data_IF_598038185034
#
_entry.id   IF_598038185034
#
_cell.length_a   1.000
_cell.length_b   1.000
_cell.length_c   1.000
_cell.angle_alpha   90.00
_cell.angle_beta   90.00
_cell.angle_gamma   90.00
#
_symmetry.space_group_name_H-M   'P 1'
#
loop_
_entity.id
_entity.type
_entity.pdbx_description
1 polymer ?
#
# COMPACT_ATOMS: atom_id res chain seq x y z
N UNK A 1 -21.36 -14.87 7.21
CA UNK A 1 -22.01 -14.44 6.22
C UNK A 1 -22.64 -13.40 6.48
N UNK A 2 -23.94 -14.24 7.04
CA UNK A 2 -25.03 -13.42 6.89
C UNK A 2 -24.82 -11.87 7.82
N UNK A 3 -24.25 -12.16 8.71
CA UNK A 3 -24.05 -10.95 10.04
C UNK A 3 -22.53 -10.04 8.96
N UNK A 4 -22.36 -10.41 8.32
CA UNK A 4 -21.55 -9.40 7.80
C UNK A 4 -22.06 -8.65 6.54
N UNK A 5 -22.58 -9.38 6.11
CA UNK A 5 -23.45 -8.76 4.31
C UNK A 5 -24.91 -7.65 5.53
N UNK A 6 -24.94 -8.04 6.59
CA UNK A 6 -26.38 -7.20 7.42
C UNK A 6 -25.34 -6.10 7.70
N UNK A 7 -23.92 -6.10 8.32
CA UNK A 7 -23.11 -5.22 9.05
C UNK A 7 -22.81 -3.76 7.48
N UNK A 8 -22.40 -4.53 6.73
CA UNK A 8 -22.29 -4.00 5.42
C UNK A 8 -23.50 -2.68 4.94
N UNK A 9 -24.48 -3.47 5.12
CA UNK A 9 -25.79 -3.09 4.65
C UNK A 9 -26.35 -2.32 5.66
N UNK A 10 -26.01 -2.44 6.91
CA UNK A 10 -26.39 -0.63 7.79
C UNK A 10 -25.15 0.39 7.77
N UNK A 11 -23.89 0.06 7.93
CA UNK A 11 -23.45 1.04 7.51
C UNK A 11 -23.88 1.48 6.02
N UNK A 12 -23.85 1.45 5.25
CA UNK A 12 -24.25 2.01 3.68
C UNK A 12 -25.45 2.91 3.85
N UNK A 13 -26.84 2.44 4.87
CA UNK A 13 -28.09 2.65 5.33
C UNK A 13 -27.55 4.16 5.46
N UNK A 14 -26.44 3.80 7.20
CA UNK A 14 -26.45 4.83 8.16
C UNK A 14 -26.04 6.13 6.95
N UNK A 15 -24.70 5.40 6.51
CA UNK A 15 -24.03 6.79 5.03
C UNK A 15 -25.06 7.87 4.45
N UNK A 16 -26.19 6.30 3.74
CA UNK A 16 -27.06 7.31 2.79
C UNK A 16 -28.04 8.43 3.24
N UNK A 17 -28.03 8.42 4.84
CA UNK A 17 -29.47 8.81 5.40
C UNK A 17 -28.12 10.56 5.98
N UNK A 18 -26.89 10.00 6.26
CA UNK A 18 -26.09 11.27 6.82
C UNK A 18 -25.61 12.31 5.58
N UNK A 19 -25.57 11.28 4.30
CA UNK A 19 -25.63 12.64 3.45
C UNK A 19 -26.57 12.73 2.97
N UNK A 20 -27.93 12.52 3.13
CA UNK A 20 -29.30 13.24 2.69
C UNK A 20 -29.51 14.43 3.77
N UNK A 21 -28.98 13.95 5.11
CA UNK A 21 -29.32 14.56 6.12
C UNK A 21 -28.28 16.24 5.70
N UNK A 22 -27.26 16.02 5.77
CA UNK A 22 -26.13 17.22 5.21
C UNK A 22 -26.69 17.95 4.30
N UNK A 23 -27.53 17.48 2.75
CA UNK A 23 -27.66 18.39 2.03
C UNK A 23 -29.45 18.92 2.43
N UNK A 24 -29.74 18.28 3.26
CA UNK A 24 -31.39 18.63 3.64
C UNK A 24 -32.63 17.98 2.69
N UNK A 25 -32.13 16.49 2.34
CA UNK A 25 -33.11 15.98 1.47
C UNK A 25 -33.67 14.70 1.87
N UNK A 26 -34.44 14.02 1.70
CA UNK A 26 -34.94 13.15 2.51
C UNK A 26 -34.39 11.57 1.40
N UNK A 27 -33.79 10.81 2.50
CA UNK A 27 -33.26 9.89 1.79
C UNK A 27 -33.83 8.83 0.48
N UNK A 28 -35.04 9.25 0.66
CA UNK A 28 -36.17 8.54 -0.50
C UNK A 28 -36.26 9.30 -1.16
N UNK A 29 -35.19 10.84 -1.48
CA UNK A 29 -34.87 11.69 -3.10
C UNK A 29 -33.60 11.45 -3.60
N UNK A 30 -33.22 10.05 -3.24
CA UNK A 30 -32.14 9.61 -4.00
C UNK A 30 -32.74 8.18 -4.49
N UNK A 31 -32.18 8.46 -6.22
CA UNK A 31 -32.87 7.65 -7.03
C UNK A 31 -32.08 6.42 -7.56
N UNK A 32 -30.62 6.69 -7.48
CA UNK A 32 -29.75 5.68 -7.96
C UNK A 32 -28.73 5.78 -7.31
N UNK A 33 -27.69 5.14 -7.21
CA UNK A 33 -26.10 4.00 -6.70
C UNK A 33 -25.67 3.59 -7.55
N UNK A 34 -24.15 3.57 -7.40
CA UNK A 34 -22.94 3.06 -8.18
C UNK A 34 -22.26 2.33 -6.89
N UNK A 35 -21.67 1.18 -6.63
CA UNK A 35 -21.15 0.49 -5.77
C UNK A 35 -19.47 -0.19 -6.76
N UNK A 36 -18.77 0.22 -5.54
CA UNK A 36 -17.33 -0.81 -6.54
C UNK A 36 -16.75 -1.01 -4.82
N UNK A 37 -15.90 -2.31 -4.80
CA UNK A 37 -15.45 -2.71 -3.81
C UNK A 37 -14.45 -4.00 -4.39
N UNK A 38 -13.60 -4.19 -3.77
CA UNK A 38 -13.01 -5.41 -3.52
C UNK A 38 -14.15 -6.81 -3.44
N UNK A 39 -13.69 -7.87 -4.54
CA UNK A 39 -14.26 -9.08 -4.18
C UNK A 39 -15.18 -9.34 -3.10
N UNK A 40 -14.52 -9.35 -2.18
CA UNK A 40 -15.28 -9.45 -0.93
C UNK A 40 -16.17 -8.59 -0.27
N UNK A 41 -15.84 -7.45 -0.69
CA UNK A 41 -17.13 -6.47 0.09
C UNK A 41 -18.01 -6.18 -1.33
N UNK A 42 -17.95 -6.95 -2.39
CA UNK A 42 -18.71 -6.99 -3.50
C UNK A 42 -19.79 -7.76 -3.68
N UNK A 43 -19.24 -9.06 -3.07
CA UNK A 43 -20.36 -10.60 -2.69
C UNK A 43 -20.93 -10.46 -1.37
N UNK A 44 -20.17 -9.42 -0.39
CA UNK A 44 -21.13 -9.30 0.81
C UNK A 44 -22.34 -8.65 0.99
N UNK A 45 -22.09 -7.32 0.21
CA UNK A 45 -22.89 -6.10 -0.45
C UNK A 45 -24.20 -7.01 -0.76
N UNK A 46 -23.69 -7.77 -2.15
CA UNK A 46 -25.06 -8.14 -2.68
C UNK A 46 -25.55 -9.98 -2.05
N UNK A 47 -24.95 -10.13 -1.43
CA UNK A 47 -25.49 -11.31 -0.21
C UNK A 47 -25.01 -12.59 -0.97
N UNK A 48 -23.93 -12.54 -0.96
CA UNK A 48 -23.21 -13.58 -2.00
C UNK A 48 -21.73 -14.31 -1.25
N UNK A 49 -22.20 -15.28 -1.43
CA UNK A 49 -21.10 -16.24 -0.19
C UNK A 49 -19.28 -16.20 -1.23
N UNK A 50 -18.59 -15.43 -0.24
CA UNK A 50 -17.23 -14.88 -0.38
C UNK A 50 -16.48 -16.33 -0.25
N UNK A 51 -16.80 -17.27 0.47
CA UNK A 51 -16.00 -17.92 0.95
C UNK A 51 -15.01 -18.96 -0.05
N UNK A 52 -15.47 -19.20 -1.23
CA UNK A 52 -14.73 -19.96 -2.39
C UNK A 52 -13.65 -19.03 -2.98
N UNK A 53 -13.62 -17.24 -2.51
CA UNK A 53 -12.53 -16.80 -2.46
C UNK A 53 -11.52 -16.53 -1.32
N UNK A 54 -11.89 -17.15 -0.89
CA UNK A 54 -10.63 -18.06 0.35
C UNK A 54 -10.19 -19.33 -0.07
N UNK A 55 -10.28 -19.85 -1.30
CA UNK A 55 -9.61 -21.31 -2.00
C UNK A 55 -9.26 -21.36 -3.48
N UNK A 56 -8.16 -21.36 -3.74
CA UNK A 56 -7.74 -21.52 -5.31
C UNK A 56 -9.06 -22.85 -5.73
N UNK A 57 -9.51 -22.07 -7.08
CA UNK A 57 -8.66 -21.46 -7.84
C UNK A 57 -9.44 -19.41 -7.79
N UNK A 58 -9.87 -19.13 -6.59
CA UNK A 58 -10.02 -17.61 -6.04
C UNK A 58 -11.75 -17.76 -6.71
N UNK A 59 -12.32 -18.56 -7.10
CA UNK A 59 -13.51 -18.21 -7.85
C UNK A 59 -14.50 -17.30 -7.57
N UNK A 60 -14.69 -16.58 -8.11
CA UNK A 60 -16.29 -15.09 -8.11
C UNK A 60 -17.44 -16.05 -8.52
N UNK A 61 -18.16 -16.07 -8.03
CA UNK A 61 -19.86 -16.60 -8.11
C UNK A 61 -20.28 -15.28 -9.58
N UNK A 62 -19.65 -14.34 -9.14
CA UNK A 62 -20.08 -12.79 -9.98
C UNK A 62 -18.61 -12.00 -10.80
N UNK A 63 -18.58 -12.32 -11.84
CA UNK A 63 -17.38 -11.10 -12.45
C UNK A 63 -18.19 -10.03 -13.47
N UNK A 64 -19.35 -10.36 -13.51
CA UNK A 64 -20.46 -9.63 -14.28
C UNK A 64 -20.93 -7.94 -13.85
N UNK A 65 -21.35 -7.19 -14.16
CA UNK A 65 -21.64 -6.00 -13.69
C UNK A 65 -23.40 -6.12 -12.94
N UNK A 66 -23.74 -5.56 -12.37
CA UNK A 66 -25.13 -6.04 -11.79
C UNK A 66 -25.52 -5.14 -11.06
N UNK A 67 -27.03 -4.85 -11.94
CA UNK A 67 -28.23 -4.52 -11.72
C UNK A 67 -29.04 -4.64 -10.84
N UNK A 68 -29.88 -3.89 -9.81
CA UNK A 68 -30.97 -4.71 -9.18
C UNK A 68 -31.50 -3.22 -8.75
N UNK A 69 -32.53 -3.77 -7.69
CA UNK A 69 -33.43 -2.37 -7.07
C UNK A 69 -32.90 -2.25 -6.04
N UNK A 70 -32.81 -1.36 -5.22
CA UNK A 70 -32.79 -0.82 -4.05
C UNK A 70 -32.93 -2.03 -2.16
N UNK A 71 -34.58 -2.22 -3.04
CA UNK A 71 -34.80 -3.02 -1.89
C UNK A 71 -34.64 -4.92 -2.07
N UNK A 72 -33.78 -4.96 -3.06
CA UNK A 72 -32.83 -6.25 -3.02
C UNK A 72 -31.59 -6.59 -2.21
N UNK A 73 -31.23 -5.34 -1.84
CA UNK A 73 -30.11 -5.34 -0.52
C UNK A 73 -30.56 -4.66 0.51
N UNK A 74 -31.39 -4.22 0.78
CA UNK A 74 -32.34 -3.89 2.11
C UNK A 74 -31.64 -2.23 1.68
N UNK A 75 -31.40 -1.52 1.12
CA UNK A 75 -30.77 -0.22 0.72
C UNK A 75 -32.12 0.62 0.59
N UNK A 76 -32.22 1.71 1.75
CA UNK A 76 -33.66 2.43 2.40
C UNK A 76 -32.84 3.82 1.74
N UNK A 77 -32.87 3.94 0.37
CA UNK A 77 -33.24 4.69 -0.66
C UNK A 77 -34.85 5.01 -0.95
N UNK A 78 -34.68 5.05 -2.09
CA UNK A 78 -36.13 5.84 -3.17
C UNK A 78 -36.46 3.83 -3.34
N UNK A 79 -37.96 3.43 -2.99
CA UNK A 79 -37.93 2.56 -3.36
C UNK A 79 -37.76 1.64 -5.06
N UNK A 80 -37.71 2.62 -5.40
CA UNK A 80 -37.64 2.28 -7.03
C UNK A 80 -36.36 2.99 -7.28
N UNK A 81 -35.26 2.93 -6.80
CA UNK A 81 -34.20 3.07 -7.08
C UNK A 81 -33.05 2.20 -7.43
N UNK A 82 -32.26 2.48 -8.54
CA UNK A 82 -31.47 1.12 -8.87
C UNK A 82 -29.82 1.62 -8.40
N UNK A 83 -29.55 0.63 -8.40
CA UNK A 83 -28.35 -0.10 -8.01
C UNK A 83 -27.40 -0.66 -8.90
N UNK A 84 -26.48 -0.24 -9.42
CA UNK A 84 -25.36 -0.47 -10.43
C UNK A 84 -23.87 -0.46 -9.43
N UNK A 85 -23.38 -1.64 -9.62
CA UNK A 85 -22.31 -2.38 -9.51
C UNK A 85 -21.41 -3.08 -10.52
N UNK A 86 -20.28 -2.36 -10.45
CA UNK A 86 -19.55 -2.78 -11.24
C UNK A 86 -18.94 -3.82 -11.49
N UNK A 87 -18.46 -4.28 -12.51
CA UNK A 87 -17.97 -5.94 -12.50
C UNK A 87 -16.33 -6.00 -11.80
N UNK A 88 -16.39 -6.94 -11.28
CA UNK A 88 -14.79 -7.52 -10.78
C UNK A 88 -14.20 -8.28 -11.65
N UNK A 89 -12.34 -7.73 -11.76
CA UNK A 89 -11.67 -8.29 -12.54
C UNK A 89 -11.53 -9.62 -12.37
N UNK A 90 -11.36 -10.26 -10.86
CA UNK A 90 -10.89 -11.72 -10.92
C UNK A 90 -10.83 -11.93 -9.06
N UNK A 91 -11.03 -13.07 -8.70
CA UNK A 91 -11.14 -13.44 -7.32
C UNK A 91 -9.93 -12.42 -6.18
N UNK A 92 -9.10 -11.52 -6.56
CA UNK A 92 -8.62 -11.23 -5.95
C UNK A 92 -8.42 -8.93 -6.44
N UNK A 93 -9.19 -9.36 -7.80
CA UNK A 93 -8.92 -7.95 -7.87
C UNK A 93 -10.26 -7.59 -8.46
N UNK A 94 -10.96 -6.60 -7.53
CA UNK A 94 -12.20 -6.20 -7.50
C UNK A 94 -12.99 -4.97 -8.64
N UNK A 95 -13.99 -4.63 -8.44
CA UNK A 95 -14.63 -3.58 -8.93
C UNK A 95 -14.69 -2.42 -8.44
N UNK A 96 -13.61 -2.31 -7.34
CA UNK A 96 -12.70 -0.82 -6.98
C UNK A 96 -11.63 -0.56 -8.13
N UNK A 97 -10.83 -1.57 -8.20
CA UNK A 97 -9.81 -1.62 -9.57
C UNK A 97 -10.72 -1.10 -10.96
N UNK A 98 -11.60 -1.94 -11.26
CA UNK A 98 -12.44 -1.59 -11.97
C UNK A 98 -12.70 0.10 -12.60
N UNK A 99 -13.10 0.23 -11.08
CA UNK A 99 -13.52 1.73 -10.87
C UNK A 99 -12.48 2.54 -11.06
N UNK A 100 -10.87 2.65 -10.70
CA UNK A 100 -9.99 3.03 -11.17
C UNK A 100 -9.54 3.04 -12.40
N UNK A 101 -9.97 1.30 -13.37
CA UNK A 101 -9.38 2.10 -14.58
C UNK A 101 -10.30 2.78 -15.40
N UNK A 102 -11.24 3.05 -14.66
CA UNK A 102 -12.76 3.75 -15.64
C UNK A 102 -11.98 5.55 -15.37
N UNK A 103 -11.41 5.75 -14.25
CA UNK A 103 -11.11 6.97 -14.30
C UNK A 103 -10.18 7.41 -14.44
N UNK A 104 -9.15 6.54 -14.28
CA UNK A 104 -7.37 6.80 -14.99
C UNK A 104 -7.22 6.56 -16.78
N UNK A 105 -8.08 5.78 -17.50
CA UNK A 105 -7.93 5.47 -18.67
C UNK A 105 -6.77 5.02 -19.64
N UNK A 106 -5.62 3.87 -18.86
CA UNK A 106 -4.96 3.44 -19.53
C UNK A 106 -4.94 3.22 -20.92
N UNK A 107 -6.43 2.59 -21.01
CA UNK A 107 -6.74 2.11 -22.44
C UNK A 107 -7.06 3.20 -23.42
N UNK A 108 -6.41 4.45 -23.56
CA UNK A 108 -6.36 5.17 -24.07
C UNK A 108 -5.21 6.35 -24.20
N UNK A 109 -3.92 5.58 -23.44
CA UNK A 109 -2.71 6.57 -24.28
C UNK A 109 -1.47 5.09 -24.62
N UNK A 110 -0.92 5.50 -24.79
CA UNK A 110 0.03 4.95 -25.61
C UNK A 110 1.64 4.40 -24.62
N UNK A 111 1.20 5.43 -23.60
CA UNK A 111 2.31 5.01 -22.66
C UNK A 111 2.05 4.28 -21.69
N UNK A 112 2.83 3.62 -20.98
CA UNK A 112 2.71 2.65 -20.26
C UNK A 112 2.50 3.07 -19.21
N UNK A 113 1.14 2.74 -18.70
CA UNK A 113 0.55 3.51 -17.14
C UNK A 113 0.76 2.19 -16.47
N UNK A 114 1.53 2.51 -15.09
CA UNK A 114 1.18 1.72 -13.63
C UNK A 114 0.29 2.50 -13.12
N UNK A 115 -0.85 1.69 -12.72
CA UNK A 115 -1.88 2.04 -11.52
C UNK A 115 -1.70 1.47 -10.90
N UNK A 116 -1.51 1.66 -8.90
CA UNK A 116 -1.34 1.22 -7.97
C UNK A 116 -1.86 1.89 -6.47
N UNK A 117 -3.41 0.77 -6.26
CA UNK A 117 -3.76 0.99 -5.53
C UNK A 117 -3.75 0.68 -3.93
N UNK A 118 -3.07 1.34 -3.24
CA UNK A 118 -2.42 0.49 -2.14
C UNK A 118 -3.34 0.75 -0.77
N UNK A 119 -3.38 -0.45 -0.07
CA UNK A 119 -4.29 -0.88 1.24
C UNK A 119 -3.22 -2.48 1.76
N UNK A 120 -4.21 -3.09 2.68
CA UNK A 120 -3.48 -4.49 2.90
C UNK A 120 -3.55 -5.23 1.67
N UNK A 121 -3.94 -4.94 0.68
CA UNK A 121 -3.82 -5.70 -0.07
C UNK A 121 -3.54 -4.94 -1.33
N UNK A 122 -2.20 -4.87 -2.52
CA UNK A 122 -2.21 -3.78 -3.51
C UNK A 122 -2.61 -4.13 -5.01
N UNK A 123 -3.70 -3.35 -5.34
CA UNK A 123 -4.52 -4.04 -6.55
C UNK A 123 -3.77 -3.00 -7.37
N UNK A 124 -2.76 -4.05 -8.65
CA UNK A 124 -1.72 -3.34 -9.84
C UNK A 124 -2.63 -3.26 -11.22
N UNK A 125 -2.42 -2.47 -11.85
CA UNK A 125 -2.54 -2.17 -13.27
C UNK A 125 -1.61 -1.92 -13.69
N UNK A 126 -1.32 -2.60 -15.06
CA UNK A 126 0.03 -2.30 -15.81
C UNK A 126 -0.30 -2.28 -17.50
N UNK A 127 -0.33 -1.54 -18.19
CA UNK A 127 -0.48 -1.56 -19.36
C UNK A 127 -0.78 0.54 -20.04
N UNK A 128 -0.79 -0.43 -21.44
CA UNK A 128 -1.88 0.93 -22.47
C UNK A 128 -3.29 0.34 -23.20
N UNK A 129 -3.33 1.41 -24.35
CA UNK A 129 -4.10 1.29 -25.06
C UNK A 129 -3.80 -0.11 -26.25
N UNK A 130 -3.24 -1.04 -25.50
CA UNK A 130 -2.75 -1.67 -26.80
C UNK A 130 -2.85 -3.34 -25.83
N UNK A 131 -2.47 -3.33 -24.26
CA UNK A 131 -2.60 -4.77 -23.87
C UNK A 131 -3.11 -3.97 -22.04
N UNK A 132 -3.07 -4.72 -21.41
CA UNK A 132 -3.61 -4.58 -19.87
C UNK A 132 -3.58 -5.52 -18.76
N UNK A 133 -2.60 -5.43 -18.14
CA UNK A 133 -2.49 -6.76 -17.27
C UNK A 133 -2.45 -6.31 -15.43
N UNK A 134 -3.23 -7.01 -14.98
CA UNK A 134 -3.85 -6.50 -13.57
C UNK A 134 -3.49 -8.11 -12.36
N UNK A 135 -3.17 -7.54 -11.17
CA UNK A 135 -2.73 -8.39 -10.01
C UNK A 135 -2.90 -7.84 -8.99
N UNK A 136 -3.58 -8.67 -8.33
CA UNK A 136 -3.29 -8.33 -6.52
C UNK A 136 -2.08 -9.20 -6.07
N UNK A 137 -1.38 -8.07 -4.95
CA UNK A 137 -0.24 -8.43 -3.96
C UNK A 137 -0.51 -8.31 -2.59
N UNK A 138 -0.19 -9.52 -1.79
CA UNK A 138 -0.24 -9.08 -0.42
C UNK A 138 0.45 -7.99 0.07
N UNK A 139 0.91 -6.74 0.46
CA UNK A 139 1.20 -5.83 1.03
C UNK A 139 1.53 -5.74 2.45
N UNK A 140 0.17 -6.67 3.42
CA UNK A 140 -0.41 -6.60 4.45
C UNK A 140 -0.77 -4.77 4.96
N UNK A 141 -1.12 -4.47 6.19
CA UNK A 141 -1.39 -3.51 6.98
C UNK A 141 -0.73 -2.90 7.66
N UNK A 142 0.69 -2.85 7.18
CA UNK A 142 1.96 -2.39 7.19
C UNK A 142 2.31 -0.97 7.29
N UNK A 143 1.63 -0.22 5.68
CA UNK A 143 1.20 0.79 5.25
C UNK A 143 0.45 1.81 5.79
N UNK A 144 -0.38 1.36 6.33
CA UNK A 144 -1.73 1.62 7.33
C UNK A 144 -1.05 1.92 8.74
N UNK A 145 -0.52 2.00 9.04
CA UNK A 145 -0.03 2.23 10.55
C UNK A 145 -0.20 0.87 11.40
N UNK A 146 -0.58 -0.17 11.07
CA UNK A 146 -1.12 -1.33 11.64
C UNK A 146 0.38 -2.22 11.91
N UNK A 147 0.40 -2.97 13.00
CA UNK A 147 1.77 -3.91 13.09
C UNK A 147 2.90 -3.23 13.17
N UNK A 148 2.97 -1.49 13.28
CA UNK A 148 4.16 -0.67 13.31
C UNK A 148 4.09 -0.52 15.32
N UNK A 149 4.94 -0.69 16.05
CA UNK A 149 5.05 -0.65 17.39
C UNK A 149 4.36 0.81 17.41
N UNK A 150 4.68 1.88 17.22
CA UNK A 150 4.08 3.23 17.13
C UNK A 150 3.49 3.92 16.56
N UNK A 151 3.08 2.80 15.28
CA UNK A 151 1.82 3.12 14.09
C UNK A 151 0.86 3.19 14.44
N UNK A 152 0.08 3.92 14.26
CA UNK A 152 -1.75 4.57 13.85
C UNK A 152 -1.83 4.74 12.77
N UNK A 153 -3.17 4.90 12.70
CA UNK A 153 -4.11 5.80 11.31
C UNK A 153 -3.87 6.99 11.76
N UNK A 154 -4.01 7.91 10.41
CA UNK A 154 -3.95 9.51 9.65
C UNK A 154 -5.20 9.59 10.83
N UNK A 155 -4.58 10.14 12.16
CA UNK A 155 -5.22 11.05 12.92
C UNK A 155 -4.52 12.06 13.89
N UNK A 156 -5.34 13.48 13.96
CA UNK A 156 -4.63 14.19 14.72
C UNK A 156 -3.09 13.94 15.97
N UNK A 157 -2.10 14.36 15.72
CA UNK A 157 -0.92 14.06 16.39
C UNK A 157 -0.41 13.06 16.25
N UNK A 158 -1.32 12.53 14.97
CA UNK A 158 0.10 11.25 14.24
C UNK A 158 1.04 12.22 13.22
N UNK A 159 2.42 11.21 13.53
CA UNK A 159 3.78 12.11 12.68
C UNK A 159 3.31 11.52 11.18
N UNK A 160 3.07 12.37 10.50
CA UNK A 160 2.84 12.27 8.54
C UNK A 160 3.96 12.85 8.25
N UNK A 161 5.00 13.82 8.15
CA UNK A 161 6.37 14.06 7.59
C UNK A 161 7.52 13.83 8.90
N UNK A 162 7.87 13.28 8.18
CA UNK A 162 9.67 13.52 8.69
C UNK A 162 10.98 13.97 7.99
N UNK A 163 11.85 14.55 8.54
CA UNK A 163 13.35 14.63 7.46
C UNK A 163 14.13 14.38 8.89
N UNK A 164 15.64 13.93 8.36
CA UNK A 164 16.55 13.38 9.53
C UNK A 164 17.57 14.09 8.43
N UNK A 165 18.61 15.05 9.15
CA UNK A 165 19.70 15.58 8.73
C UNK A 165 20.54 14.60 8.76
N UNK A 166 21.76 14.24 7.62
CA UNK A 166 22.40 13.49 7.25
C UNK A 166 23.79 13.87 8.39
N UNK A 167 24.01 14.51 8.70
CA UNK A 167 25.62 15.17 9.03
C UNK A 167 25.08 15.13 10.94
N UNK A 168 24.34 15.26 11.52
CA UNK A 168 23.64 15.40 13.04
C UNK A 168 22.88 14.12 13.41
N UNK A 169 22.00 13.59 11.81
CA UNK A 169 20.78 12.56 12.48
C UNK A 169 20.22 12.85 13.22
N UNK A 170 19.81 14.51 13.49
CA UNK A 170 18.47 14.62 14.00
C UNK A 170 17.23 15.02 13.36
N UNK A 171 16.18 14.49 14.00
CA UNK A 171 14.81 14.82 13.14
C UNK A 171 14.26 15.97 13.29
N UNK A 172 13.62 16.01 12.33
CA UNK A 172 12.58 17.11 12.52
C UNK A 172 11.40 16.19 12.18
N UNK A 173 9.86 16.63 12.18
CA UNK A 173 8.91 16.00 11.76
C UNK A 173 7.07 17.18 12.21
N UNK A 174 6.62 17.10 10.99
CA UNK A 174 5.52 17.13 11.42
C UNK A 174 4.04 16.05 11.86
N UNK A 175 2.97 16.73 12.43
CA UNK A 175 2.20 16.36 13.44
C UNK A 175 0.89 16.48 12.24
N UNK A 176 -0.08 15.29 12.21
CA UNK A 176 -1.98 16.30 11.54
C UNK A 176 -2.50 16.76 12.43
N UNK A 177 -2.81 17.83 12.13
CA UNK A 177 -3.31 19.00 12.89
C UNK A 177 -2.50 20.12 13.18
N UNK A 178 -1.10 19.89 12.73
CA UNK A 178 0.33 21.04 13.49
C UNK A 178 0.45 21.50 12.21
N UNK A 179 0.58 22.76 11.90
CA UNK A 179 1.84 23.88 10.60
C UNK A 179 3.23 23.45 11.04
N UNK A 180 3.42 23.14 12.28
CA UNK A 180 4.51 23.96 12.45
C UNK A 180 5.24 22.40 12.88
N UNK A 181 6.78 22.55 12.33
CA UNK A 181 7.87 21.40 12.56
C UNK A 181 8.33 21.31 13.83
N UNK A 182 8.32 20.09 14.74
CA UNK A 182 9.25 19.77 15.83
C UNK A 182 10.17 20.59 16.04
N UNK A 183 11.01 21.51 15.59
CA UNK A 183 11.88 22.20 15.84
C UNK A 183 11.23 23.31 15.65
N UNK A 184 10.18 23.85 14.98
CA UNK A 184 10.07 25.25 14.92
C UNK A 184 9.48 26.08 16.16
N UNK A 185 9.67 27.03 16.45
CA UNK A 185 9.11 27.69 18.33
C UNK A 185 7.87 27.45 18.38
N UNK A 186 7.04 27.17 19.60
CA UNK A 186 5.75 27.13 19.36
C UNK A 186 5.17 25.56 19.30
N UNK A 187 6.01 24.93 18.66
CA UNK A 187 5.37 23.53 18.39
C UNK A 187 4.81 22.44 19.50
N UNK A 188 5.25 22.77 20.81
CA UNK A 188 4.73 22.03 22.13
C UNK A 188 3.93 22.44 21.83
N UNK A 189 3.51 23.74 22.47
CA UNK A 189 2.09 24.49 22.40
C UNK A 189 1.42 24.34 21.40
N UNK A 190 1.12 24.18 20.29
CA UNK A 190 0.69 24.23 19.31
C UNK A 190 0.07 22.55 19.18
N UNK A 191 0.49 21.43 19.66
CA UNK A 191 0.75 19.98 20.10
C UNK A 191 -0.07 19.75 21.30
N UNK A 192 -0.30 20.97 21.97
CA UNK A 192 -0.90 20.78 23.63
C UNK A 192 -1.82 19.94 24.08
N UNK A 193 -2.73 19.88 23.29
CA UNK A 193 -4.52 19.50 23.22
C UNK A 193 -4.16 17.80 22.55
N UNK A 194 -3.66 17.69 21.59
CA UNK A 194 -3.18 16.31 20.70
C UNK A 194 -2.62 15.51 21.13
N UNK A 195 -0.94 15.96 21.46
CA UNK A 195 0.33 15.15 21.73
C UNK A 195 1.12 14.97 20.32
N UNK A 196 1.88 14.22 20.71
CA UNK A 196 2.36 13.20 19.57
C UNK A 196 2.16 12.04 20.11
N UNK A 197 1.44 11.36 19.08
CA UNK A 197 0.81 9.74 19.61
C UNK A 197 1.31 8.68 18.88
N UNK A 198 1.52 8.63 17.77
CA UNK A 198 1.90 7.72 16.61
C UNK A 198 2.57 8.55 15.39
N UNK A 199 3.02 7.13 15.01
CA UNK A 199 3.42 7.38 13.15
C UNK A 199 2.31 7.07 12.45
N UNK A 200 1.67 7.70 11.77
CA UNK A 200 0.58 7.17 10.48
C UNK A 200 1.68 6.35 9.52
N UNK A 201 0.83 6.07 8.51
CA UNK A 201 1.76 5.43 7.22
C UNK A 201 2.17 5.96 6.21
N UNK A 202 1.92 7.33 5.94
CA UNK A 202 2.88 8.38 5.56
C UNK A 202 4.09 8.95 6.29
N UNK A 203 4.21 9.10 7.57
CA UNK A 203 5.32 8.93 8.61
C UNK A 203 6.21 8.22 8.45
N UNK A 204 5.43 7.08 8.66
CA UNK A 204 6.54 5.67 8.47
C UNK A 204 7.38 5.44 7.17
N UNK A 205 6.63 5.94 6.14
CA UNK A 205 6.97 5.89 4.97
C UNK A 205 8.16 7.10 4.91
N UNK A 206 7.95 8.05 5.34
CA UNK A 206 9.03 9.20 5.16
C UNK A 206 10.44 8.72 6.41
N UNK A 207 9.74 8.15 7.51
CA UNK A 207 10.93 7.72 8.25
C UNK A 207 12.01 6.80 7.88
N UNK A 208 11.63 5.95 7.42
CA UNK A 208 12.58 4.68 6.94
C UNK A 208 12.97 5.41 5.61
N UNK A 209 12.65 6.46 5.08
CA UNK A 209 13.39 6.44 3.36
C UNK A 209 14.54 7.63 3.69
N UNK A 210 13.91 8.68 4.83
CA UNK A 210 15.18 9.52 4.92
C UNK A 210 16.08 8.72 6.04
N UNK A 211 16.06 8.12 7.21
CA UNK A 211 16.57 7.24 7.86
C UNK A 211 17.62 6.55 7.22
N UNK A 212 17.20 5.88 6.11
CA UNK A 212 18.18 5.20 4.57
C UNK A 212 18.66 6.32 4.28
N UNK A 213 18.45 7.24 3.56
CA UNK A 213 18.85 8.25 3.01
C UNK A 213 20.28 8.87 3.97
N UNK A 214 20.06 8.81 5.19
CA UNK A 214 20.96 9.59 6.48
C UNK A 214 22.01 8.43 6.46
N UNK A 215 22.04 7.10 6.47
CA UNK A 215 23.04 5.64 6.23
C UNK A 215 22.32 5.17 7.80
N UNK A 216 21.50 5.69 8.47
CA UNK A 216 21.21 5.30 9.22
C UNK A 216 20.50 3.44 9.76
N UNK A 217 19.68 3.45 8.02
CA UNK A 217 19.42 2.38 7.98
C UNK A 217 20.50 2.01 6.49
N UNK A 218 20.99 0.62 6.77
CA UNK A 218 21.35 0.08 5.60
C UNK A 218 20.39 -0.70 4.75
N UNK A 219 21.36 -0.91 3.44
CA UNK A 219 20.78 -1.64 1.94
C UNK A 219 19.86 -2.95 2.50
N UNK A 220 20.14 -4.02 3.39
CA UNK A 220 19.14 -4.46 3.98
C UNK A 220 18.37 -4.26 5.15
N UNK A 221 18.32 -2.70 5.35
CA UNK A 221 17.01 -2.61 6.23
C UNK A 221 17.49 -2.83 7.64
N UNK A 222 18.93 -3.56 7.74
CA UNK A 222 19.88 -3.11 9.03
C UNK A 222 19.41 -1.77 9.69
N UNK A 223 18.96 -0.98 10.66
CA UNK A 223 19.57 0.16 11.80
C UNK A 223 20.80 -0.31 12.57
N UNK A 224 21.78 0.30 11.64
CA UNK A 224 23.17 0.57 11.75
C UNK A 224 23.63 1.54 13.42
N UNK A 225 24.20 0.49 14.32
CA UNK A 225 24.00 0.41 15.56
C UNK A 225 25.14 0.93 15.78
N UNK A 226 26.13 0.99 14.84
CA UNK A 226 27.59 1.53 14.82
C UNK A 226 27.64 3.39 15.32
N UNK A 227 26.09 3.78 14.67
CA UNK A 227 26.49 5.27 14.87
C UNK A 227 25.66 5.41 15.89
N UNK A 228 25.31 4.20 16.87
CA UNK A 228 24.90 5.36 18.43
C UNK A 228 25.96 5.30 19.32
N UNK A 229 27.36 5.55 19.05
CA UNK A 229 27.93 6.18 19.74
C UNK A 229 28.60 7.70 19.01
N UNK A 230 27.68 7.81 18.09
CA UNK A 230 27.73 9.61 17.41
C UNK A 230 26.38 9.90 17.65
N UNK A 231 25.30 9.41 17.66
CA UNK A 231 23.62 9.61 18.10
C UNK A 231 23.29 9.10 18.44
N UNK A 232 22.56 10.04 20.08
CA UNK A 232 22.11 9.00 21.25
C UNK A 232 20.72 8.60 21.11
N UNK A 233 20.01 9.05 19.89
CA UNK A 233 18.57 8.32 19.24
C UNK A 233 18.64 7.26 18.72
N UNK A 234 20.03 6.51 18.84
CA UNK A 234 19.70 5.13 18.22
C UNK A 234 20.93 4.10 19.66
N UNK A 235 19.52 3.52 19.95
CA UNK A 235 19.71 2.43 21.17
C UNK A 235 19.95 1.10 20.92
N UNK A 236 20.05 -0.18 21.72
CA UNK A 236 20.21 -1.10 21.68
C UNK A 236 18.72 -1.57 22.02
N UNK A 237 18.33 -2.79 21.53
CA UNK A 237 17.01 -3.26 21.72
C UNK A 237 17.01 -4.76 21.72
N UNK A 238 17.08 -5.43 22.30
CA UNK A 238 17.74 -6.90 22.62
C UNK A 238 19.24 -6.84 21.44
N UNK A 239 18.81 -8.15 20.32
CA UNK A 239 19.53 -8.03 19.74
C UNK A 239 20.12 -6.96 18.84
N UNK A 240 19.06 -6.21 18.60
CA UNK A 240 18.93 -4.93 17.20
C UNK A 240 19.27 -4.15 17.92
N UNK A 241 18.76 -2.87 17.24
CA UNK A 241 18.69 -1.33 17.29
C UNK A 241 17.48 -0.95 17.11
N UNK A 242 16.91 -0.26 17.61
CA UNK A 242 16.16 0.99 17.47
C UNK A 242 16.29 2.83 17.23
N UNK A 243 15.76 3.53 16.15
CA UNK A 243 16.13 4.65 16.33
C UNK A 243 14.68 5.35 17.22
N UNK A 244 14.97 6.65 18.04
CA UNK A 244 13.68 7.27 18.92
C UNK A 244 13.66 9.06 17.72
N UNK A 245 12.43 8.41 17.53
CA UNK A 245 12.03 10.21 16.61
C UNK A 245 11.66 11.49 17.98
N UNK A 246 10.98 10.59 18.62
CA UNK A 246 10.36 11.88 19.95
C UNK A 246 10.49 10.90 21.07
N UNK A 247 11.57 12.08 22.15
CA UNK A 247 11.94 11.33 23.57
C UNK A 247 10.23 11.63 24.06
N UNK A 248 9.56 11.02 24.60
CA UNK A 248 8.64 11.71 25.57
C UNK A 248 8.58 12.86 26.38
N UNK A 249 8.00 13.73 26.32
CA UNK A 249 7.83 14.55 27.44
C UNK A 249 7.08 14.05 28.68
N UNK A 250 7.40 14.90 29.55
CA UNK A 250 6.92 14.38 31.24
C UNK A 250 5.20 14.13 30.68
N UNK A 251 4.83 12.92 30.90
CA UNK A 251 3.41 12.17 30.71
C UNK A 251 3.08 11.53 29.34
N UNK A 252 4.17 11.90 28.25
CA UNK A 252 4.13 11.41 26.45
C UNK A 252 4.25 10.16 26.60
N UNK A 253 4.07 9.18 25.19
CA UNK A 253 4.72 8.13 24.94
C UNK A 253 6.09 8.65 23.97
N UNK A 254 7.05 7.68 24.13
CA UNK A 254 8.43 7.73 23.27
C UNK A 254 7.86 6.99 22.36
N UNK A 255 8.25 7.48 20.77
CA UNK A 255 8.26 7.41 19.63
C UNK A 255 9.37 7.21 18.82
N UNK A 256 9.15 5.81 18.54
CA UNK A 256 10.30 5.11 18.51
C UNK A 256 10.28 4.20 16.96
N UNK A 257 11.32 3.91 16.11
CA UNK A 257 11.44 2.79 14.73
C UNK A 257 11.72 1.82 15.44
N UNK A 258 11.91 0.50 15.25
CA UNK A 258 12.13 -0.37 15.76
C UNK A 258 13.06 -1.06 14.62
N UNK A 259 13.98 -2.15 15.02
CA UNK A 259 14.48 -3.24 13.65
C UNK A 259 12.93 -3.96 12.83
N UNK A 260 12.11 -4.17 13.40
CA UNK A 260 10.65 -5.07 13.40
C UNK A 260 9.81 -4.62 12.65
N UNK A 261 9.63 -2.71 12.63
CA UNK A 261 9.24 -1.68 11.97
C UNK A 261 9.43 -1.81 10.43
N UNK A 262 10.97 -1.72 10.61
CA UNK A 262 11.76 -1.90 8.81
C UNK A 262 11.58 -3.03 8.28
N UNK A 263 11.54 -4.18 9.45
CA UNK A 263 10.99 -5.53 8.58
C UNK A 263 9.72 -5.43 8.16
N UNK A 264 8.79 -4.93 8.93
CA UNK A 264 7.15 -5.06 8.19
C UNK A 264 7.20 -4.05 6.64
N UNK A 265 7.85 -3.04 6.55
CA UNK A 265 7.51 -2.06 6.14
C UNK A 265 8.38 -2.94 4.41
N UNK A 266 9.69 -3.37 4.89
CA UNK A 266 10.37 -4.40 4.00
C UNK A 266 9.36 -5.25 2.98
N UNK A 267 8.55 -6.20 3.93
CA UNK A 267 7.96 -6.92 3.88
C UNK A 267 6.81 -6.42 2.81
N UNK A 268 6.25 -5.34 3.04
CA UNK A 268 4.70 -5.09 2.55
C UNK A 268 5.15 -4.35 0.99
N UNK A 269 6.37 -3.83 1.08
CA UNK A 269 7.31 -2.93 -0.30
C UNK A 269 7.99 -3.79 -1.37
N UNK A 270 8.25 -5.05 -0.56
CA UNK A 270 8.68 -5.92 -1.43
C UNK A 270 7.87 -6.99 -2.01
N UNK A 271 6.35 -7.33 -1.32
CA UNK A 271 5.10 -7.59 -2.03
C UNK A 271 4.90 -6.72 -3.29
N UNK A 272 4.62 -5.21 -3.04
CA UNK A 272 3.94 -4.26 -3.99
C UNK A 272 4.64 -4.77 -5.13
N UNK A 273 6.67 -4.14 -5.10
CA UNK A 273 7.24 -4.31 -6.37
C UNK A 273 7.42 -5.92 -6.92
N UNK A 274 7.13 -6.84 -5.89
CA UNK A 274 7.06 -8.25 -7.40
C UNK A 274 5.90 -8.33 -7.72
N UNK A 275 4.83 -7.55 -7.55
CA UNK A 275 3.54 -7.78 -8.04
C UNK A 275 3.77 -6.92 -9.85
N UNK A 276 4.68 -5.56 -9.57
CA UNK A 276 4.94 -4.76 -10.12
C UNK A 276 5.49 -5.27 -11.12
N UNK A 277 6.91 -6.01 -11.04
CA UNK A 277 8.01 -6.72 -11.87
C UNK A 277 7.46 -7.88 -12.51
N UNK A 278 6.78 -8.79 -11.88
CA UNK A 278 5.92 -9.49 -12.47
C UNK A 278 5.06 -9.01 -13.47
N UNK A 279 4.60 -8.33 -13.44
CA UNK A 279 3.39 -7.49 -14.79
C UNK A 279 4.52 -6.97 -15.94
N UNK A 280 5.60 -6.41 -14.98
CA UNK A 280 6.56 -5.80 -16.17
C UNK A 280 6.74 -6.80 -16.82
N UNK A 281 7.54 -7.63 -16.74
CA UNK A 281 7.86 -9.45 -17.28
C UNK A 281 6.92 -10.09 -18.28
N UNK A 282 5.50 -10.05 -17.34
CA UNK A 282 4.87 -10.35 -18.47
C UNK A 282 4.14 -9.88 -19.83
N UNK A 283 4.59 -8.40 -19.55
CA UNK A 283 4.25 -7.58 -20.37
C UNK A 283 5.84 -7.19 -21.86
N UNK A 284 6.96 -8.20 -20.78
CA UNK A 284 8.15 -7.52 -22.07
C UNK A 284 9.16 -6.47 -21.79
N UNK A 285 8.75 -5.52 -20.75
CA UNK A 285 9.12 -3.98 -20.33
C UNK A 285 10.17 -4.11 -19.18
N UNK A 286 11.13 -2.93 -19.26
CA UNK A 286 11.98 -2.59 -18.40
C UNK A 286 11.35 -1.35 -17.50
N UNK A 287 10.65 -0.77 -18.08
CA UNK A 287 10.38 0.61 -17.77
C UNK A 287 8.91 0.92 -17.45
N UNK A 288 8.54 2.19 -16.80
CA UNK A 288 7.03 2.69 -16.72
C UNK A 288 7.20 3.82 -17.18
N UNK A 289 6.10 4.10 -17.88
CA UNK A 289 6.31 6.09 -18.62
C UNK A 289 5.28 6.62 -17.93
N UNK A 290 4.46 6.39 -16.79
CA UNK A 290 3.86 7.48 -15.48
C UNK A 290 3.34 6.32 -14.38
N UNK A 291 3.05 6.82 -13.47
CA UNK A 291 2.83 5.97 -12.26
C UNK A 291 1.74 6.90 -11.47
N UNK A 292 0.94 5.78 -11.52
CA UNK A 292 -0.53 6.58 -10.36
C UNK A 292 -0.91 5.67 -9.49
N UNK A 293 -0.62 6.29 -8.19
CA UNK A 293 -0.90 5.91 -6.68
C UNK A 293 -2.24 6.61 -6.33
N UNK A 294 -3.12 5.48 -6.33
CA UNK A 294 -4.88 5.62 -6.10
C UNK A 294 -4.44 5.27 -4.46
N UNK A 295 -6.15 5.16 -3.66
CA UNK A 295 -6.77 4.58 -2.35
C UNK A 295 -6.18 5.54 -1.58
N UNK A 296 -6.95 5.43 -0.13
CA UNK A 296 -6.46 6.56 0.78
C UNK A 296 -5.30 6.64 1.18
N UNK A 297 -4.59 5.72 1.23
CA UNK A 297 -2.85 5.40 1.69
C UNK A 297 -2.07 6.26 0.18
N UNK A 298 -2.37 6.01 -0.75
CA UNK A 298 -1.87 6.72 -2.20
C UNK A 298 -1.94 8.29 -2.29
N UNK A 299 -3.03 8.56 -1.27
CA UNK A 299 -3.36 10.27 -1.58
C UNK A 299 -2.11 11.27 -0.62
N UNK A 300 -1.50 10.40 0.54
CA UNK A 300 -1.19 11.22 1.17
C UNK A 300 -0.01 10.72 1.54
N UNK A 301 1.02 9.44 0.56
CA UNK A 301 2.58 9.75 0.08
C UNK A 301 3.09 10.84 -0.28
N UNK A 302 4.34 10.41 -0.02
CA UNK A 302 5.20 11.47 -0.70
C UNK A 302 5.95 10.79 -1.99
N UNK A 303 5.71 10.31 -3.26
CA UNK A 303 6.24 9.89 -4.07
C UNK A 303 7.39 9.94 -4.19
N UNK A 304 8.54 10.54 -3.78
CA UNK A 304 10.01 10.67 -3.23
C UNK A 304 10.17 9.41 -2.55
N UNK A 305 9.82 9.27 -2.04
CA UNK A 305 10.05 8.53 -0.59
C UNK A 305 9.61 7.00 -0.58
N UNK A 306 8.33 7.28 -1.52
CA UNK A 306 7.53 5.79 -1.77
C UNK A 306 8.95 5.25 -3.03
N UNK A 307 9.50 5.97 -4.36
CA UNK A 307 10.76 5.55 -4.58
C UNK A 307 11.62 5.18 -3.90
N UNK A 308 12.25 6.01 -3.18
CA UNK A 308 13.46 5.75 -2.30
C UNK A 308 13.26 4.70 -1.42
N UNK A 309 12.19 4.08 -0.97
CA UNK A 309 12.27 2.86 -0.22
C UNK A 309 11.96 1.92 -1.44
N UNK A 310 11.67 1.86 -2.41
CA UNK A 310 11.55 0.90 -3.73
C UNK A 310 10.29 0.45 -3.50
N UNK A 311 9.27 1.07 -3.23
CA UNK A 311 8.04 0.74 -2.85
C UNK A 311 7.09 0.50 -4.73
N UNK A 312 8.03 1.24 -5.61
CA UNK A 312 7.49 1.27 -7.04
C UNK A 312 8.76 1.29 -7.48
N UNK A 313 8.67 1.01 -9.27
CA UNK A 313 10.16 1.17 -9.76
C UNK A 313 10.60 2.53 -10.31
N UNK A 314 11.49 2.22 -10.68
CA UNK A 314 12.29 3.53 -11.15
C UNK A 314 11.66 4.61 -12.15
N UNK A 315 11.00 5.47 -12.09
CA UNK A 315 10.43 6.90 -12.77
C UNK A 315 11.00 8.10 -12.58
N UNK A 316 10.29 8.73 -13.75
CA UNK A 316 11.30 10.05 -13.28
C UNK A 316 10.20 10.51 -12.98
N UNK A 317 10.10 11.63 -11.29
CA UNK A 317 9.37 11.93 -10.58
C UNK A 317 8.07 12.58 -10.87
N UNK A 318 8.12 13.47 -12.03
CA UNK A 318 7.16 14.35 -12.12
C UNK A 318 6.19 13.31 -12.81
N UNK A 319 6.43 12.03 -13.64
CA UNK A 319 5.66 11.06 -13.85
C UNK A 319 4.69 10.33 -13.03
N UNK A 320 5.26 10.33 -12.00
CA UNK A 320 4.52 9.91 -10.75
C UNK A 320 3.99 10.87 -9.90
N UNK A 321 2.49 10.41 -9.53
CA UNK A 321 1.39 11.23 -9.21
C UNK A 321 0.47 10.16 -8.56
N UNK A 322 -0.26 11.11 -7.59
CA UNK A 322 -1.49 10.62 -6.56
C UNK A 322 -2.36 10.35 -7.74
N UNK A 323 -3.73 9.43 -7.65
CA UNK A 323 -4.91 9.77 -8.36
C UNK A 323 -5.95 9.71 -6.90
N UNK A 324 -5.73 9.84 -5.81
CA UNK A 324 -6.78 9.98 -4.83
C UNK A 324 -7.62 8.19 -5.08
N UNK A 325 -8.74 8.87 -4.20
CA UNK A 325 -9.97 7.54 -4.25
C UNK A 325 -10.73 7.79 -5.60
N UNK A 326 -9.68 7.09 -6.38
CA UNK A 326 -10.15 6.74 -8.24
C UNK A 326 -10.81 5.85 -8.20
N UNK A 327 -11.34 4.56 -7.07
CA UNK A 327 -12.65 3.99 -7.41
C UNK A 327 -13.45 4.61 -7.36
N UNK A 328 -13.79 5.64 -6.22
CA UNK A 328 -14.96 6.02 -6.20
C UNK A 328 -14.86 7.25 -7.00
N UNK A 329 -13.69 7.76 -8.20
CA UNK A 329 -13.90 8.67 -8.88
C UNK A 329 -14.70 8.02 -10.21
N UNK A 330 -14.07 6.55 -10.28
CA UNK A 330 -14.70 5.39 -11.37
C UNK A 330 -16.72 5.06 -11.01
N UNK A 331 -16.99 4.84 -10.16
CA UNK A 331 -18.22 4.48 -9.27
C UNK A 331 -18.72 6.00 -9.83
N UNK A 332 -18.30 7.43 -9.30
CA UNK A 332 -19.25 8.25 -9.77
C UNK A 332 -19.23 8.54 -11.39
N UNK A 333 -18.20 8.04 -12.22
CA UNK A 333 -18.28 8.35 -13.74
C UNK A 333 -19.37 7.27 -14.11
N UNK A 334 -19.72 6.61 -13.69
CA UNK A 334 -20.70 5.38 -13.89
C UNK A 334 -21.88 5.87 -13.89
N UNK A 335 -22.01 6.29 -12.54
CA UNK A 335 -23.07 6.89 -11.92
C UNK A 335 -23.80 7.94 -13.11
N UNK A 336 -22.92 9.28 -13.19
CA UNK A 336 -23.30 10.08 -14.30
C UNK A 336 -23.50 9.81 -15.56
N UNK A 337 -22.86 9.11 -16.32
CA UNK A 337 -22.30 8.58 -17.38
C UNK A 337 -22.85 7.34 -18.06
N UNK A 338 -24.02 7.04 -18.17
CA UNK A 338 -24.91 5.92 -18.49
C UNK A 338 -23.50 5.15 -19.92
N UNK A 339 -22.57 5.66 -20.26
CA UNK A 339 -22.43 5.58 -21.52
C UNK A 339 -20.73 4.62 -21.14
N UNK A 340 -20.61 5.06 -19.75
CA UNK A 340 -19.41 4.62 -19.28
C UNK A 340 -19.29 3.16 -18.68
N UNK A 341 -20.79 3.06 -18.47
CA UNK A 341 -21.23 1.46 -17.83
C UNK A 341 -20.67 -0.04 -19.10
N UNK A 342 -21.48 0.17 -20.02
CA UNK A 342 -20.78 -0.69 -21.30
C UNK A 342 -19.19 -0.63 -21.71
N UNK A 343 -18.53 0.46 -21.24
CA UNK A 343 -17.34 0.90 -21.77
C UNK A 343 -16.33 -0.06 -20.83
N UNK A 344 -16.43 -0.04 -19.37
CA UNK A 344 -15.81 -0.94 -18.06
C UNK A 344 -16.39 -2.37 -18.08
N UNK A 345 -17.04 -2.58 -18.54
CA UNK A 345 -17.57 -3.65 -18.52
C UNK A 345 -17.13 -4.93 -19.57
N UNK A 346 -17.03 -4.17 -21.25
CA UNK A 346 -15.87 -4.33 -21.90
C UNK A 346 -14.13 -4.49 -21.71
N UNK A 347 -13.95 -3.57 -20.99
CA UNK A 347 -12.34 -2.94 -20.19
C UNK A 347 -11.89 -4.57 -19.38
N UNK A 348 -12.69 -4.90 -18.33
CA UNK A 348 -12.68 -5.78 -17.36
C UNK A 348 -12.46 -7.03 -18.05
N UNK A 349 -13.17 -7.41 -18.96
CA UNK A 349 -12.82 -8.25 -20.18
C UNK A 349 -11.70 -9.02 -20.72
N UNK A 350 -11.30 -7.37 -21.16
CA UNK A 350 -9.85 -7.24 -21.69
C UNK A 350 -8.16 -7.20 -21.14
N UNK A 351 -8.54 -7.16 -19.90
CA UNK A 351 -7.57 -7.39 -18.55
C UNK A 351 -6.83 -8.76 -18.49
N UNK A 352 -5.57 -9.17 -18.92
CA UNK A 352 -5.34 -10.06 -18.69
C UNK A 352 -5.02 -10.48 -16.37
N UNK A 353 -5.37 -11.18 -16.05
CA UNK A 353 -5.50 -11.41 -14.74
C UNK A 353 -4.22 -12.54 -14.63
N UNK A 354 -3.32 -11.88 -14.00
CA UNK A 354 -1.85 -12.63 -13.19
C UNK A 354 -1.95 -12.76 -11.76
N UNK A 355 -2.26 -14.28 -11.91
CA UNK A 355 -2.38 -14.81 -10.12
C UNK A 355 -0.98 -14.51 -9.43
N UNK A 356 -0.61 -13.87 -8.64
CA UNK A 356 0.66 -14.03 -7.58
C UNK A 356 0.76 -15.22 -7.09
N UNK A 357 0.07 -15.50 -6.36
CA UNK A 357 -0.11 -16.86 -5.66
C UNK A 357 0.75 -17.84 -6.12
N UNK A 358 0.72 -18.36 -7.87
CA UNK A 358 0.75 -19.39 -8.25
C UNK A 358 2.19 -18.56 -9.48
N UNK A 359 2.32 -17.62 -9.25
CA UNK A 359 3.75 -17.50 -10.21
C UNK A 359 5.06 -17.51 -9.43
N UNK A 360 5.90 -18.40 -9.87
CA UNK A 360 7.00 -19.46 -9.58
C UNK A 360 8.37 -18.33 -9.52
N UNK A 361 8.38 -17.21 -10.16
CA UNK A 361 9.08 -15.84 -9.91
C UNK A 361 8.75 -15.02 -8.99
N UNK A 362 7.27 -14.78 -7.90
CA UNK A 362 7.17 -14.25 -7.84
C UNK A 362 8.12 -13.82 -6.45
N UNK A 363 8.74 -15.05 -5.35
CA UNK A 363 9.23 -15.49 -4.97
C UNK A 363 11.07 -14.64 -5.07
N UNK A 364 11.07 -14.73 -6.31
CA UNK A 364 12.40 -14.14 -6.87
C UNK A 364 12.36 -12.45 -6.50
N UNK A 365 11.62 -12.34 -7.23
CA UNK A 365 11.27 -10.60 -7.22
C UNK A 365 11.08 -10.17 -5.71
N UNK A 366 10.53 -10.97 -5.44
CA UNK A 366 9.82 -10.65 -3.88
C UNK A 366 11.64 -10.28 -3.33
N UNK A 367 12.23 -11.09 -2.78
CA UNK A 367 13.34 -11.29 -2.53
C UNK A 367 14.78 -10.28 -2.46
N UNK A 368 14.43 -9.93 -4.05
CA UNK A 368 15.29 -9.09 -4.67
C UNK A 368 14.77 -7.31 -4.06
N UNK A 369 13.26 -7.47 -3.85
CA UNK A 369 12.34 -6.44 -3.47
C UNK A 369 12.44 -5.77 -2.08
N UNK A 370 13.42 -7.25 -1.18
CA UNK A 370 13.39 -6.61 0.33
C UNK A 370 15.08 -5.60 0.53
N UNK A 371 15.86 -5.42 -0.25
CA UNK A 371 16.93 -4.50 -0.14
C UNK A 371 16.13 -2.86 -0.73
N UNK A 372 16.99 -1.96 0.00
CA UNK A 372 16.47 -0.40 -0.10
C UNK A 372 17.33 0.56 -0.49
N UNK A 373 16.48 0.67 -2.20
CA UNK A 373 15.25 0.94 -2.87
C UNK A 373 15.38 -0.82 -3.21
N UNK A 374 15.91 -1.59 -4.12
CA UNK A 374 16.06 -2.45 -4.60
C UNK A 374 17.78 -3.15 -4.51
N UNK A 375 17.72 -4.58 -4.76
CA UNK A 375 18.85 -5.71 -4.71
C UNK A 375 19.77 -4.98 -5.75
N UNK A 376 19.05 -5.02 -7.31
CA UNK A 376 20.02 -4.91 -8.24
C UNK A 376 19.60 -4.18 -9.43
N UNK A 377 18.24 -3.50 -8.97
CA UNK A 377 17.90 -2.38 -9.89
C UNK A 377 18.05 -1.40 -9.48
N UNK A 378 19.22 0.12 -10.87
CA UNK A 378 19.97 0.92 -10.45
C UNK A 378 19.28 2.57 -9.96
N UNK A 379 18.01 2.55 -10.01
CA UNK A 379 17.26 3.55 -9.64
C UNK A 379 17.71 4.72 -10.63
N UNK A 380 18.30 4.99 -11.83
CA UNK A 380 18.84 6.01 -12.42
C UNK A 380 17.96 7.20 -12.57
N UNK A 381 16.78 7.25 -12.61
CA UNK A 381 16.27 8.50 -12.36
C UNK A 381 15.82 9.05 -11.07
N UNK A 382 16.15 8.40 -10.23
CA UNK A 382 15.66 8.31 -8.37
C UNK A 382 16.88 9.36 -8.63
N UNK A 383 18.50 8.71 -8.80
CA UNK A 383 19.28 9.79 -8.30
C UNK A 383 20.01 10.84 -9.20
N UNK A 384 19.11 11.22 -10.57
CA UNK A 384 18.99 12.51 -10.80
C UNK A 384 18.52 13.50 -9.79
N UNK A 385 17.38 13.16 -8.49
CA UNK A 385 16.77 13.95 -8.02
C UNK A 385 17.03 13.62 -6.66
N UNK A 386 17.46 12.82 -6.13
CA UNK A 386 18.64 12.19 -4.60
C UNK A 386 20.00 11.22 -4.36
N UNK A 387 20.73 11.66 -3.84
CA UNK A 387 21.54 10.86 -3.42
C UNK A 387 21.27 10.07 -3.04
N UNK A 388 21.08 8.93 -3.40
CA UNK A 388 21.18 7.67 -2.45
C UNK A 388 22.10 6.86 -2.29
N UNK A 389 22.48 6.64 -0.80
CA UNK A 389 23.58 5.97 -0.48
C UNK A 389 24.13 5.03 -1.35
N UNK A 390 25.86 4.75 -1.12
CA UNK A 390 26.41 3.72 -2.20
C UNK A 390 26.15 2.08 -2.00
N UNK A 391 25.93 1.13 -2.88
CA UNK A 391 25.45 0.09 -2.43
C UNK A 391 26.81 -0.55 -1.41
N UNK A 392 26.32 -1.05 -1.10
CA UNK A 392 27.25 -2.32 -0.42
C UNK A 392 27.10 -3.36 -0.97
N UNK A 393 28.21 -4.10 -1.57
CA UNK A 393 28.27 -5.54 -2.53
C UNK A 393 28.29 -6.19 -1.59
N UNK A 394 26.63 -6.83 -2.07
CA UNK A 394 26.05 -8.05 -1.36
C UNK A 394 27.29 -9.43 -1.58
N UNK A 395 28.18 -9.51 -0.53
CA UNK A 395 28.75 -10.67 -0.40
C UNK A 395 27.94 -12.19 -0.86
N UNK A 396 28.04 -12.42 -1.63
CA UNK A 396 27.29 -13.78 -1.97
C UNK A 396 27.69 -15.31 -1.53
N UNK A 397 28.97 -14.80 -0.91
CA UNK A 397 29.33 -16.04 0.48
C UNK A 397 28.27 -15.95 1.31
N UNK A 398 27.06 -16.52 1.55
CA UNK A 398 26.92 -17.40 2.27
C UNK A 398 28.07 -18.72 3.38
N UNK A 399 28.32 -18.17 4.54
CA UNK A 399 29.22 -19.24 4.90
C UNK A 399 28.21 -19.95 6.00
N UNK A 400 27.85 -20.89 5.37
CA UNK A 400 26.31 -21.60 5.71
C UNK A 400 26.04 -23.32 5.37
N UNK A 401 26.61 -23.93 4.72
CA UNK A 401 26.01 -25.27 4.32
C UNK A 401 27.05 -26.18 4.05
N UNK A 402 28.62 -25.79 3.97
CA UNK A 402 29.84 -26.60 4.23
C UNK A 402 29.91 -27.45 5.85
N UNK A 403 29.77 -26.81 6.78
CA UNK A 403 29.81 -27.16 8.59
C UNK A 403 28.72 -28.08 9.29
N UNK A 404 28.01 -28.49 8.80
CA UNK A 404 26.71 -29.58 8.81
C UNK A 404 26.76 -30.73 8.79
N UNK A 405 27.70 -31.16 7.73
CA UNK A 405 28.22 -32.51 7.03
C UNK A 405 29.22 -32.96 7.85
N UNK A 406 30.07 -32.08 8.39
CA UNK A 406 31.43 -32.61 8.22
C UNK A 406 31.42 -33.26 10.14
N UNK A 407 30.15 -32.91 10.79
CA UNK A 407 29.65 -33.01 12.17
C UNK A 407 28.71 -33.92 12.53
N UNK A 408 28.28 -34.46 11.58
CA UNK A 408 27.48 -36.01 11.46
C UNK A 408 28.33 -37.07 11.03
N UNK A 409 29.36 -37.10 10.04
CA UNK A 409 30.21 -38.11 9.90
C UNK A 409 30.90 -38.09 11.18
N UNK A 410 31.98 -37.31 11.65
CA UNK A 410 32.47 -37.95 12.79
C UNK A 410 32.05 -38.30 14.31
N UNK A 411 30.60 -37.89 14.11
CA UNK A 411 29.61 -38.74 15.47
C UNK A 411 29.50 -40.23 14.86
N UNK A 412 29.51 -40.62 13.60
CA UNK A 412 29.38 -41.75 13.31
C UNK A 412 30.70 -42.71 13.28
N UNK A 413 31.71 -41.97 13.18
CA UNK A 413 32.75 -42.28 13.47
C UNK A 413 32.82 -43.03 14.95
N UNK A 414 32.39 -41.99 15.64
CA UNK A 414 33.10 -42.21 17.20
C UNK A 414 31.71 -43.86 17.76
N UNK A 415 30.89 -43.72 17.06
CA UNK A 415 30.31 -44.61 17.96
C UNK A 415 29.82 -46.41 17.23
N UNK A 416 31.16 -45.91 16.15
CA UNK A 416 31.59 -47.71 15.77
C UNK A 416 33.03 -48.09 15.84
N UNK A 417 33.15 -47.66 16.76
CA UNK A 417 34.58 -47.73 17.68
C UNK A 417 34.49 -48.82 18.88
#
# INVERSE_FOLDING_TARGET
EKEMTQAVRVAINQLAADVAFQVGIDPTDILEATFVGNPIMHHLLLGISPIELGGAPFALASDHAITIWAVEIDFAIHRNARIYVLPCIAGHVGADTAGVVLAERPDLSDEITLLVDVGTNAEIVLGNRKRLLACSSPTGPAFEGAQISCGQRAAPGAIERVRIDAGTLEPRFKVIGCELWSDDPGFVEAIGATGVTGICGSGIIEVLAELYLAGVIRHDGVINGELAARCPRIHSDGRTFAYELWPAPEGGSVIRVTQNDVRAIQLGKAALYAGVRLLMERMGIDKVDKIRLAGAFGSHIDVKYAMVLGMIPDCTLEQVSSAGNAAGTGARIALLDQRARPTIESLVRRIEKIETAVEPRFQEFFVEAMAIPHLTAPYERLRESVTLPERQPVNTESPGRGRRGARREAARAQAAS
#
